data_IF_923302274686
#
_entry.id   IF_923302274686
#
_cell.length_a   1.000
_cell.length_b   1.000
_cell.length_c   1.000
_cell.angle_alpha   90.00
_cell.angle_beta   90.00
_cell.angle_gamma   90.00
#
_symmetry.space_group_name_H-M   'P 1'
#
loop_
_entity.id
_entity.type
_entity.pdbx_description
1 polymer ?
#
# COMPACT_ATOMS: atom_id res chain seq x y z
N UNK A 1 -48.78 20.99 8.46
CA UNK A 1 -48.90 20.01 7.77
C UNK A 1 -47.55 19.25 7.91
N UNK A 2 -46.08 19.80 7.12
CA UNK A 2 -44.92 18.88 7.10
C UNK A 2 -44.24 18.14 8.51
N UNK A 3 -45.22 19.29 9.57
CA UNK A 3 -44.06 18.78 10.68
C UNK A 3 -44.94 17.93 11.37
N UNK A 4 -46.34 17.59 11.15
CA UNK A 4 -47.33 16.80 11.76
C UNK A 4 -47.08 15.48 11.35
N UNK A 5 -47.25 15.53 9.88
CA UNK A 5 -46.57 14.38 9.17
C UNK A 5 -45.52 13.80 9.79
N UNK A 6 -44.76 14.32 10.18
CA UNK A 6 -43.01 13.92 10.03
C UNK A 6 -43.51 13.56 11.69
N UNK A 7 -44.34 13.92 12.38
CA UNK A 7 -44.72 13.46 13.86
C UNK A 7 -45.11 12.01 13.77
N UNK A 8 -46.56 12.16 12.91
CA UNK A 8 -47.21 10.48 12.81
C UNK A 8 -46.60 9.49 12.53
N UNK A 9 -45.28 10.13 11.50
CA UNK A 9 -44.33 9.03 10.45
C UNK A 9 -43.18 8.49 11.86
N UNK A 10 -42.92 9.28 12.54
CA UNK A 10 -42.12 8.85 13.92
C UNK A 10 -43.11 7.58 15.13
N UNK A 11 -44.36 8.51 14.80
CA UNK A 11 -44.79 7.53 16.30
C UNK A 11 -45.58 5.75 15.26
N UNK A 12 -45.59 6.19 14.17
CA UNK A 12 -45.67 4.64 13.40
C UNK A 12 -44.26 3.97 13.51
N UNK A 13 -43.24 4.26 13.41
CA UNK A 13 -42.09 3.72 13.16
C UNK A 13 -42.16 2.82 14.98
N UNK A 14 -42.60 3.78 15.92
CA UNK A 14 -42.37 3.78 17.26
C UNK A 14 -43.22 1.88 17.70
N UNK A 15 -44.62 2.61 16.93
CA UNK A 15 -45.74 1.36 17.03
C UNK A 15 -45.34 0.30 16.41
N UNK A 16 -44.20 -0.23 15.31
CA UNK A 16 -44.60 -1.45 14.55
C UNK A 16 -42.73 -2.00 14.32
N UNK A 17 -42.08 -1.63 15.52
CA UNK A 17 -40.75 -1.46 15.75
C UNK A 17 -39.98 -2.50 15.37
N UNK A 18 -40.42 -3.94 15.14
CA UNK A 18 -39.70 -4.84 14.44
C UNK A 18 -39.31 -4.81 13.05
N UNK A 19 -40.56 -4.32 12.44
CA UNK A 19 -41.20 -4.05 10.96
C UNK A 19 -39.82 -3.11 10.21
N UNK A 20 -39.85 -1.96 10.84
CA UNK A 20 -39.26 -0.84 10.82
C UNK A 20 -37.57 -0.81 10.67
N UNK A 21 -37.62 -1.91 12.25
CA UNK A 21 -36.01 -2.34 11.66
C UNK A 21 -35.70 -3.09 10.64
N UNK A 22 -36.71 -4.46 10.33
CA UNK A 22 -36.16 -5.20 9.36
C UNK A 22 -36.28 -4.36 8.30
N UNK A 23 -37.00 -3.70 8.06
CA UNK A 23 -37.02 -2.57 6.99
C UNK A 23 -35.22 -1.89 6.56
N UNK A 24 -35.13 -0.98 7.73
CA UNK A 24 -34.19 0.07 8.19
C UNK A 24 -32.75 -1.15 7.69
N UNK A 25 -32.68 -2.24 8.05
CA UNK A 25 -31.89 -3.31 8.08
C UNK A 25 -30.69 -3.09 6.79
N UNK A 26 -31.64 -3.20 5.51
CA UNK A 26 -30.56 -3.24 4.08
C UNK A 26 -30.01 -2.11 4.20
N UNK A 27 -30.58 -0.88 4.21
CA UNK A 27 -30.33 0.69 4.13
C UNK A 27 -28.79 0.26 5.28
N UNK A 28 -29.27 0.20 6.14
CA UNK A 28 -28.25 0.29 7.88
C UNK A 28 -26.67 -0.30 7.03
N UNK A 29 -26.80 -1.85 6.35
CA UNK A 29 -25.60 -2.64 5.92
C UNK A 29 -25.09 -1.87 4.77
N UNK A 30 -25.87 -1.34 4.00
CA UNK A 30 -25.68 -0.79 2.52
C UNK A 30 -24.94 0.02 2.91
N UNK A 31 -25.29 1.36 3.65
CA UNK A 31 -24.48 2.67 3.92
C UNK A 31 -22.78 2.30 4.62
N UNK A 32 -23.23 1.59 5.53
CA UNK A 32 -22.13 1.19 6.41
C UNK A 32 -21.30 -0.09 5.58
N UNK A 33 -21.49 -0.55 4.91
CA UNK A 33 -20.50 -1.22 4.30
C UNK A 33 -19.57 -0.63 3.21
N UNK A 34 -20.53 0.48 2.59
CA UNK A 34 -19.91 1.67 1.96
C UNK A 34 -18.55 2.56 2.32
N UNK A 35 -19.39 2.78 3.38
CA UNK A 35 -18.75 3.72 4.16
C UNK A 35 -17.11 2.83 5.23
N UNK A 36 -16.92 1.70 5.07
CA UNK A 36 -16.22 1.04 5.52
C UNK A 36 -15.12 0.77 4.55
N UNK A 37 -15.68 -0.05 3.24
CA UNK A 37 -14.94 -0.24 2.20
C UNK A 37 -14.29 1.08 1.58
N UNK A 38 -14.67 2.16 1.33
CA UNK A 38 -14.36 3.19 0.98
C UNK A 38 -12.99 4.12 2.36
N UNK A 39 -13.57 3.95 3.20
CA UNK A 39 -12.98 4.50 4.55
C UNK A 39 -11.46 3.39 4.68
N UNK A 40 -11.10 2.14 4.37
CA UNK A 40 -10.66 1.32 4.10
C UNK A 40 -9.15 1.26 2.97
N UNK A 41 -9.87 1.19 1.89
CA UNK A 41 -9.81 1.85 0.42
C UNK A 41 -8.42 3.13 0.58
N UNK A 42 -9.11 4.21 1.29
CA UNK A 42 -8.39 5.16 1.67
C UNK A 42 -7.19 5.28 2.15
N UNK A 43 -7.33 4.70 3.69
CA UNK A 43 -6.44 4.02 4.69
C UNK A 43 -5.28 3.76 4.26
N UNK A 44 -5.50 2.19 3.10
CA UNK A 44 -4.82 1.64 2.22
C UNK A 44 -3.58 2.50 1.36
N UNK A 45 -4.21 3.40 0.67
CA UNK A 45 -3.32 4.30 -0.36
C UNK A 45 -2.89 5.32 0.57
N UNK A 46 -2.94 5.97 1.44
CA UNK A 46 -2.18 6.74 2.73
C UNK A 46 -1.38 5.95 3.15
N UNK A 47 -1.19 4.74 3.28
CA UNK A 47 -0.42 3.69 3.66
C UNK A 47 0.98 3.50 3.28
N UNK A 48 -0.16 3.36 1.78
CA UNK A 48 1.23 2.92 0.28
C UNK A 48 2.18 4.18 0.04
N UNK A 49 0.99 5.07 0.50
CA UNK A 49 2.10 6.20 -0.21
C UNK A 49 2.93 6.91 0.77
N UNK A 50 2.78 6.69 2.52
CA UNK A 50 3.91 6.46 3.47
C UNK A 50 4.86 5.96 3.59
N UNK A 51 4.89 4.84 3.32
CA UNK A 51 5.79 3.82 3.02
C UNK A 51 6.43 3.99 2.39
N UNK A 52 6.52 4.66 0.84
CA UNK A 52 7.57 4.91 -0.15
C UNK A 52 8.19 6.26 -0.05
N UNK A 53 7.38 7.13 1.24
CA UNK A 53 7.17 8.56 1.43
C UNK A 53 9.07 8.52 1.43
N UNK A 54 9.92 7.67 2.33
CA UNK A 54 11.10 7.74 2.63
C UNK A 54 12.08 7.41 1.86
N UNK A 55 12.09 6.64 0.60
CA UNK A 55 12.27 6.45 -0.24
C UNK A 55 12.63 6.91 -1.51
N UNK A 56 12.27 8.65 -1.35
CA UNK A 56 11.96 9.46 -2.48
C UNK A 56 11.19 9.33 -4.01
N UNK A 57 10.58 10.37 -4.16
CA UNK A 57 10.20 10.04 -5.45
C UNK A 57 10.57 10.03 -6.49
N UNK A 58 12.01 10.50 -6.74
CA UNK A 58 12.83 11.09 -7.51
C UNK A 58 13.31 9.55 -8.59
N UNK A 59 13.42 8.04 -7.63
CA UNK A 59 13.99 6.85 -7.98
C UNK A 59 13.30 6.33 -9.14
N UNK A 60 14.00 6.16 -10.36
CA UNK A 60 13.98 4.55 -11.26
C UNK A 60 14.31 3.42 -10.88
N UNK A 61 13.88 2.64 -11.10
CA UNK A 61 14.07 1.21 -10.47
C UNK A 61 14.52 1.15 -12.02
N UNK A 62 15.39 0.17 -12.50
CA UNK A 62 15.86 -0.54 -13.81
C UNK A 62 15.91 -2.16 -13.75
N UNK A 63 15.19 -3.09 -13.70
CA UNK A 63 15.46 -4.26 -14.22
C UNK A 63 16.18 -4.72 -15.38
N UNK A 64 17.07 -5.71 -15.24
CA UNK A 64 17.76 -6.39 -16.62
C UNK A 64 17.70 -8.04 -15.87
N UNK A 65 17.08 -8.00 -17.03
CA UNK A 65 17.15 -9.79 -17.39
C UNK A 65 17.81 -10.33 -18.76
N UNK A 66 18.29 -9.51 -19.54
CA UNK A 66 18.93 -9.87 -20.51
C UNK A 66 18.41 -10.47 -21.46
N UNK A 67 18.55 -10.18 -22.89
CA UNK A 67 17.93 -11.11 -23.94
C UNK A 67 18.89 -11.65 -24.97
N UNK A 68 18.52 -13.34 -25.04
CA UNK A 68 19.46 -14.19 -25.61
C UNK A 68 20.46 -14.27 -25.02
N UNK A 69 21.95 -13.55 -25.85
CA UNK A 69 22.77 -14.02 -25.77
C UNK A 69 23.33 -12.78 -24.80
N UNK A 70 23.03 -12.33 -24.83
CA UNK A 70 23.35 -10.73 -24.54
C UNK A 70 22.93 -10.18 -22.75
N UNK A 71 24.05 -9.73 -22.81
CA UNK A 71 23.60 -9.25 -20.97
C UNK A 71 23.80 -7.83 -21.03
N UNK A 72 23.58 -6.48 -19.75
CA UNK A 72 24.25 -5.78 -19.91
C UNK A 72 25.03 -5.44 -18.53
N UNK A 73 26.28 -4.79 -19.06
CA UNK A 73 27.46 -5.12 -17.71
C UNK A 73 27.08 -3.95 -17.07
N UNK A 74 27.70 -3.81 -16.03
CA UNK A 74 27.60 -3.26 -14.56
C UNK A 74 27.88 -1.32 -15.23
N UNK A 75 28.96 -1.43 -15.95
CA UNK A 75 29.88 -0.42 -16.51
C UNK A 75 29.30 0.59 -17.62
N UNK A 76 28.08 -0.44 -18.60
CA UNK A 76 27.00 0.48 -19.93
C UNK A 76 26.09 0.98 -18.89
N UNK A 77 25.63 0.41 -17.84
CA UNK A 77 24.46 1.42 -17.43
C UNK A 77 25.19 2.68 -16.16
N UNK A 78 26.49 2.67 -15.79
CA UNK A 78 26.98 3.80 -15.30
C UNK A 78 27.27 4.61 -16.29
N UNK A 79 27.80 4.21 -17.72
CA UNK A 79 28.06 4.99 -19.00
C UNK A 79 26.62 5.52 -19.28
N UNK A 80 25.92 4.87 -19.06
CA UNK A 80 24.27 5.56 -19.81
C UNK A 80 23.73 7.17 -19.16
N UNK A 81 24.11 6.21 -17.50
CA UNK A 81 23.65 7.54 -16.28
C UNK A 81 24.62 8.70 -16.66
N UNK A 82 26.00 8.85 -16.55
CA UNK A 82 27.03 9.73 -16.59
C UNK A 82 27.16 10.30 -17.84
N UNK A 83 26.46 9.87 -19.65
CA UNK A 83 26.34 10.63 -20.43
C UNK A 83 25.07 11.37 -20.41
N UNK A 84 24.25 11.77 -19.32
CA UNK A 84 23.42 12.84 -19.05
C UNK A 84 23.48 12.65 -17.35
N UNK A 85 24.28 14.14 -17.16
CA UNK A 85 24.43 13.95 -15.44
C UNK A 85 23.50 15.61 -15.29
N UNK A 86 22.57 15.99 -16.11
CA UNK A 86 21.52 16.80 -16.34
C UNK A 86 20.37 16.20 -15.82
N UNK A 87 20.28 14.99 -16.19
CA UNK A 87 18.63 13.83 -15.34
C UNK A 87 19.36 13.05 -14.43
N UNK A 88 20.37 12.71 -14.64
CA UNK A 88 21.00 11.47 -13.34
C UNK A 88 21.92 12.24 -12.37
N UNK A 89 21.43 12.07 -11.09
CA UNK A 89 22.56 12.36 -9.78
C UNK A 89 23.40 10.91 -9.69
N UNK A 90 22.55 10.15 -9.68
CA UNK A 90 22.97 8.61 -8.79
C UNK A 90 22.37 7.37 -9.66
N UNK A 91 23.63 6.61 -9.70
CA UNK A 91 23.47 4.90 -10.23
C UNK A 91 23.69 4.05 -9.00
N UNK A 92 22.80 3.08 -8.43
CA UNK A 92 23.18 1.82 -7.56
C UNK A 92 22.79 0.66 -8.11
N UNK A 93 23.97 -0.28 -9.01
CA UNK A 93 23.50 -1.54 -8.70
C UNK A 93 22.94 -2.26 -7.57
N UNK A 94 22.31 -3.04 -8.00
CA UNK A 94 21.43 -4.16 -6.65
C UNK A 94 21.94 -5.49 -6.86
N UNK A 95 22.82 -6.17 -6.27
CA UNK A 95 23.14 -7.53 -6.65
C UNK A 95 22.15 -8.84 -5.32
N UNK A 96 21.18 -8.96 -5.11
CA UNK A 96 20.11 -10.10 -4.23
C UNK A 96 21.14 -11.04 -4.22
N UNK A 97 22.08 -11.53 -2.79
CA UNK A 97 22.43 -12.78 -2.53
C UNK A 97 21.26 -13.68 -1.82
N UNK A 98 21.14 -14.85 -2.57
CA UNK A 98 20.48 -15.83 -1.85
C UNK A 98 21.59 -16.59 -0.35
N UNK A 99 22.08 -16.26 0.45
CA UNK A 99 22.57 -16.88 1.46
C UNK A 99 21.90 -16.85 2.84
N UNK A 100 21.77 -17.70 3.66
CA UNK A 100 21.71 -17.53 5.07
C UNK A 100 22.55 -17.02 5.88
N UNK A 101 22.27 -15.71 6.57
CA UNK A 101 23.05 -14.85 7.27
C UNK A 101 23.23 -15.86 8.91
N UNK A 102 24.45 -15.91 9.45
CA UNK A 102 25.17 -16.24 10.79
C UNK A 102 25.93 -15.49 11.27
N UNK A 103 25.47 -15.43 12.76
CA UNK A 103 26.38 -14.83 13.49
C UNK A 103 26.45 -15.94 14.98
N UNK A 104 27.51 -16.72 14.85
CA UNK A 104 27.85 -17.67 16.08
C UNK A 104 27.28 -18.50 15.09
N UNK A 105 26.24 -19.65 16.15
CA UNK A 105 25.37 -20.89 15.60
C UNK A 105 24.05 -20.14 15.22
N UNK A 106 23.69 -18.98 15.40
CA UNK A 106 22.25 -18.33 15.42
C UNK A 106 22.30 -18.25 13.41
N UNK A 107 21.58 -18.93 12.68
CA UNK A 107 21.15 -18.30 11.67
C UNK A 107 19.19 -17.66 11.57
N UNK A 108 19.99 -16.72 10.51
CA UNK A 108 18.65 -15.31 10.27
C UNK A 108 18.69 -15.80 8.73
N UNK A 109 17.52 -16.50 8.46
CA UNK A 109 16.63 -16.79 7.16
C UNK A 109 16.39 -15.84 6.53
N UNK A 110 15.84 -15.15 7.38
CA UNK A 110 14.84 -14.04 6.19
C UNK A 110 15.44 -12.40 6.24
N UNK A 111 16.58 -12.23 6.81
CA UNK A 111 17.16 -10.83 6.54
C UNK A 111 17.86 -11.19 5.00
N UNK A 112 17.48 -9.67 4.52
CA UNK A 112 17.42 -9.52 3.02
C UNK A 112 18.93 -8.62 3.04
N UNK A 113 19.98 -9.53 2.16
CA UNK A 113 21.08 -9.38 1.74
C UNK A 113 21.11 -8.78 0.40
N UNK A 114 21.87 -7.48 0.66
CA UNK A 114 21.60 -6.53 -0.93
C UNK A 114 23.40 -6.21 -1.39
N UNK A 115 24.14 -6.82 -2.41
CA UNK A 115 25.25 -5.71 -3.05
C UNK A 115 24.77 -4.27 -3.38
N UNK A 116 25.67 -3.52 -3.01
CA UNK A 116 24.91 -2.31 -3.14
C UNK A 116 26.02 -1.44 -3.72
N UNK A 117 26.21 0.35 -4.31
CA UNK A 117 26.80 1.03 -4.42
C UNK A 117 27.28 1.76 -2.93
N UNK A 118 28.27 2.77 -2.97
CA UNK A 118 28.54 4.04 -2.08
C UNK A 118 26.80 5.33 -1.92
N UNK A 119 26.49 5.11 -3.24
CA UNK A 119 25.60 5.91 -3.24
C UNK A 119 24.09 5.36 -2.88
N UNK A 120 23.94 4.14 -2.09
CA UNK A 120 22.51 3.48 -2.13
C UNK A 120 22.27 3.89 -1.08
N UNK A 121 22.58 4.04 0.07
CA UNK A 121 22.26 4.32 1.25
C UNK A 121 21.89 5.90 1.43
N UNK A 122 22.49 7.25 0.40
CA UNK A 122 21.52 8.03 0.48
C UNK A 122 20.54 8.21 -0.16
N UNK A 123 20.48 6.98 -1.37
CA UNK A 123 19.34 6.79 -2.37
C UNK A 123 18.12 6.58 -1.54
N UNK A 124 18.41 5.59 -0.65
CA UNK A 124 17.04 4.87 -0.13
C UNK A 124 16.65 5.10 1.24
N UNK A 125 17.57 6.42 1.21
CA UNK A 125 17.31 7.12 2.82
C UNK A 125 17.64 6.25 4.08
N UNK A 126 18.59 5.62 4.04
CA UNK A 126 19.58 4.76 4.77
C UNK A 126 20.28 6.00 5.45
N UNK A 127 19.99 6.02 7.29
CA UNK A 127 21.27 6.73 7.95
C UNK A 127 22.20 5.81 8.44
N UNK A 128 23.37 6.43 8.54
CA UNK A 128 24.50 5.28 9.49
C UNK A 128 24.42 6.20 10.80
N UNK A 129 24.01 4.93 11.74
CA UNK A 129 23.52 5.72 13.31
C UNK A 129 25.38 5.20 14.08
N UNK A 130 26.16 4.50 13.50
CA UNK A 130 27.57 4.18 14.31
C UNK A 130 27.83 3.47 12.63
N UNK A 131 29.52 4.23 12.66
CA UNK A 131 30.41 3.29 12.35
C UNK A 131 30.19 4.36 10.69
N UNK A 132 30.82 3.45 9.50
CA UNK A 132 30.35 4.29 8.36
C UNK A 132 29.84 3.35 7.69
N UNK A 133 29.48 3.84 6.05
CA UNK A 133 28.93 3.18 5.03
C UNK A 133 29.83 2.33 4.00
N UNK A 134 29.64 2.11 3.02
CA UNK A 134 30.15 1.35 1.99
C UNK A 134 30.88 2.96 1.48
N UNK A 135 31.93 3.12 1.09
CA UNK A 135 32.56 4.12 0.06
C UNK A 135 33.48 2.71 -1.13
N UNK A 136 33.56 4.22 -1.94
CA UNK A 136 34.40 3.71 -3.53
C UNK A 136 35.69 3.01 -3.61
N UNK A 137 36.13 3.06 -2.38
CA UNK A 137 37.14 2.28 -2.48
C UNK A 137 37.10 0.67 -1.82
N UNK A 138 36.12 0.59 -1.15
CA UNK A 138 35.67 -1.06 -0.52
C UNK A 138 35.27 -1.50 -2.05
N UNK A 139 34.19 -1.10 -2.92
CA UNK A 139 34.01 -1.59 -4.43
C UNK A 139 35.15 -1.69 -5.00
N UNK A 140 36.12 -0.48 -5.47
CA UNK A 140 37.46 -1.15 -5.90
C UNK A 140 38.19 -2.20 -5.85
N UNK A 141 38.47 -2.52 -4.12
CA UNK A 141 39.31 -3.29 -3.55
C UNK A 141 38.40 -4.78 -3.33
N UNK A 142 37.43 -4.40 -3.64
CA UNK A 142 36.06 -5.69 -3.35
C UNK A 142 36.27 -6.18 -1.95
N UNK A 143 36.09 -5.63 -0.91
CA UNK A 143 36.17 -5.42 0.29
C UNK A 143 35.29 -6.68 0.88
N UNK A 144 35.94 -7.79 1.65
CA UNK A 144 35.04 -8.14 2.72
C UNK A 144 33.93 -7.64 3.75
N UNK A 145 33.73 -6.54 3.86
CA UNK A 145 33.14 -5.57 4.52
C UNK A 145 31.00 -5.96 4.42
N UNK A 146 30.60 -5.25 5.17
CA UNK A 146 29.14 -5.38 5.28
C UNK A 146 28.65 -3.86 6.40
N UNK A 147 27.90 -3.57 6.15
CA UNK A 147 26.90 -2.37 7.16
C UNK A 147 25.46 -3.15 7.15
N UNK A 148 25.19 -3.75 8.49
CA UNK A 148 23.81 -4.15 8.85
C UNK A 148 23.08 -3.17 9.36
N UNK A 149 21.28 -3.75 9.52
CA UNK A 149 19.98 -2.81 9.72
C UNK A 149 20.07 -3.18 11.15
N UNK A 150 19.62 -2.37 11.99
CA UNK A 150 19.41 -2.33 13.42
C UNK A 150 18.71 -3.43 14.09
N UNK A 151 18.26 -4.15 13.74
CA UNK A 151 17.80 -5.69 13.97
C UNK A 151 18.70 -6.64 14.00
N UNK A 152 19.48 -6.63 13.39
CA UNK A 152 20.57 -7.72 13.23
C UNK A 152 21.36 -7.00 14.24
N UNK A 153 21.68 -5.79 14.80
CA UNK A 153 22.77 -5.35 15.20
C UNK A 153 22.29 -5.71 16.90
N UNK A 154 21.32 -4.89 17.06
CA UNK A 154 20.38 -5.21 18.27
C UNK A 154 20.32 -6.61 18.82
N UNK A 155 19.75 -7.61 17.67
CA UNK A 155 19.61 -9.22 18.34
C UNK A 155 20.76 -10.29 17.79
N UNK A 156 21.68 -9.79 17.10
CA UNK A 156 22.91 -10.81 17.01
C UNK A 156 24.27 -10.38 17.87
N UNK A 157 24.04 -8.90 18.45
CA UNK A 157 25.51 -8.31 18.72
C UNK A 157 25.28 -6.94 19.83
N UNK A 158 23.55 -7.59 20.19
CA UNK A 158 23.23 -6.71 21.58
C UNK A 158 23.46 -5.49 21.30
N UNK A 159 23.82 -4.42 19.95
CA UNK A 159 23.69 -3.39 19.90
C UNK A 159 25.45 -2.89 19.64
N UNK A 160 26.20 -3.64 19.51
CA UNK A 160 27.63 -3.55 19.62
C UNK A 160 28.31 -4.04 18.22
N UNK A 161 27.73 -3.87 17.03
CA UNK A 161 28.05 -5.19 15.86
C UNK A 161 29.57 -4.47 15.41
N UNK A 162 29.66 -3.47 14.91
CA UNK A 162 30.53 -2.29 14.56
C UNK A 162 32.08 -3.15 14.86
N UNK A 163 33.22 -3.85 13.88
CA UNK A 163 34.05 -4.71 14.01
C UNK A 163 34.13 -6.18 14.46
N UNK A 164 32.90 -6.14 14.61
CA UNK A 164 32.07 -7.55 14.74
C UNK A 164 32.28 -8.33 13.11
N UNK A 165 32.22 -10.20 13.02
CA UNK A 165 32.36 -10.42 12.03
C UNK A 165 30.74 -11.37 11.94
N UNK A 166 30.51 -11.64 10.20
CA UNK A 166 28.92 -11.86 10.06
C UNK A 166 29.21 -13.36 9.08
N UNK A 167 28.70 -14.16 9.02
CA UNK A 167 28.85 -15.21 7.81
C UNK A 167 27.62 -14.98 7.10
N UNK A 168 27.55 -14.97 5.64
CA UNK A 168 26.83 -14.83 4.55
C UNK A 168 27.48 -16.43 3.93
N UNK A 169 26.13 -17.06 3.66
CA UNK A 169 26.87 -18.45 2.59
C UNK A 169 27.84 -18.98 3.83
N UNK A 170 29.11 -19.12 2.58
CA UNK A 170 30.15 -19.51 3.23
C UNK A 170 31.52 -18.18 3.44
N UNK A 171 30.99 -17.05 3.57
CA UNK A 171 32.69 -16.21 3.41
C UNK A 171 31.83 -15.34 4.67
N UNK A 172 33.28 -14.75 5.06
CA UNK A 172 32.83 -13.87 6.34
C UNK A 172 32.56 -12.62 6.09
N UNK A 173 32.18 -11.88 6.41
CA UNK A 173 32.43 -10.20 6.43
C UNK A 173 32.55 -9.33 7.71
N UNK A 174 33.39 -8.39 7.78
CA UNK A 174 33.55 -7.36 8.80
C UNK A 174 32.58 -6.46 9.07
N UNK A 175 31.63 -5.74 9.74
CA UNK A 175 30.85 -5.29 10.16
C UNK A 175 31.74 -3.77 9.99
N UNK A 176 31.23 -2.84 9.57
CA UNK A 176 31.84 -0.80 9.52
C UNK A 176 31.00 -0.05 9.72
N UNK A 177 29.54 -0.41 9.66
CA UNK A 177 28.76 0.50 10.13
C UNK A 177 27.27 -0.48 10.47
N UNK A 178 26.52 0.21 11.01
CA UNK A 178 25.24 -0.03 11.70
C UNK A 178 24.01 1.18 11.74
N UNK A 179 23.02 1.07 10.79
CA UNK A 179 22.07 1.83 10.13
C UNK A 179 21.20 1.68 11.46
N UNK A 180 20.47 3.39 10.80
CA UNK A 180 19.45 3.62 11.70
C UNK A 180 18.20 3.16 11.62
N UNK A 181 17.71 2.70 12.87
CA UNK A 181 16.17 2.00 12.48
C UNK A 181 14.92 2.77 11.78
N UNK A 182 14.66 2.47 10.91
CA UNK A 182 13.37 3.17 10.32
C UNK A 182 12.12 2.46 10.43
N UNK A 183 12.16 1.54 11.14
CA UNK A 183 10.68 0.89 11.93
C UNK A 183 10.84 1.29 13.55
N UNK A 184 9.94 1.60 13.98
CA UNK A 184 9.15 2.37 14.84
C UNK A 184 8.96 1.61 16.18
N UNK A 185 8.48 0.35 15.40
CA UNK A 185 7.90 -0.59 16.33
C UNK A 185 9.18 -1.80 16.73
N UNK A 186 9.92 -1.87 17.47
CA UNK A 186 10.61 -2.98 18.06
C UNK A 186 10.21 -4.18 18.65
N UNK A 187 9.47 -4.43 18.32
CA UNK A 187 9.11 -5.97 18.29
C UNK A 187 9.16 -7.17 18.03
N UNK A 188 8.86 -6.78 16.52
CA UNK A 188 8.95 -7.48 15.45
C UNK A 188 9.17 -7.05 14.09
N UNK A 189 10.83 -7.06 14.08
CA UNK A 189 11.83 -6.39 12.92
C UNK A 189 12.28 -7.13 12.22
N UNK A 190 11.88 -8.80 12.55
CA UNK A 190 12.57 -9.74 11.29
C UNK A 190 11.92 -9.76 10.18
N UNK A 191 12.81 -9.51 8.99
CA UNK A 191 12.32 -9.86 7.54
C UNK A 191 11.73 -8.34 7.24
N UNK A 192 11.91 -7.50 8.48
CA UNK A 192 11.75 -5.77 8.10
C UNK A 192 12.68 -4.95 7.39
N UNK A 193 12.38 -3.98 7.05
CA UNK A 193 13.66 -2.90 6.07
C UNK A 193 14.75 -2.67 7.01
N UNK A 194 14.34 -3.01 8.71
CA UNK A 194 15.87 -3.10 9.44
C UNK A 194 16.22 -4.78 9.41
N UNK A 195 15.88 -5.21 8.83
CA UNK A 195 16.53 -6.99 8.64
C UNK A 195 17.17 -7.20 7.48
N UNK A 196 18.12 -6.24 7.76
CA UNK A 196 18.76 -5.85 6.34
C UNK A 196 20.45 -6.29 6.40
N UNK A 197 20.96 -6.58 5.12
CA UNK A 197 22.67 -6.22 5.05
C UNK A 197 23.05 -5.97 4.23
N UNK A 198 24.12 -4.68 3.83
CA UNK A 198 24.42 -4.38 2.72
C UNK A 198 26.09 -4.28 2.53
N UNK A 199 26.22 -5.17 1.45
CA UNK A 199 27.86 -5.08 0.67
C UNK A 199 28.00 -4.14 -0.20
N UNK A 200 29.50 -4.50 -0.68
CA UNK A 200 30.08 -3.83 -1.80
C UNK A 200 29.47 -4.71 -3.18
N UNK A 201 28.44 -4.24 -4.22
CA UNK A 201 27.90 -4.99 -5.05
C UNK A 201 29.19 -5.87 -5.87
N UNK A 202 30.13 -4.81 -5.88
CA UNK A 202 31.36 -6.11 -6.54
C UNK A 202 31.93 -7.01 -6.15
N UNK A 203 32.14 -7.02 -4.64
CA UNK A 203 32.08 -8.15 -3.76
C UNK A 203 30.64 -9.51 -3.69
N UNK A 204 29.44 -8.94 -4.14
CA UNK A 204 28.05 -9.68 -4.34
C UNK A 204 28.39 -9.94 -5.56
N UNK A 205 28.57 -9.36 -6.20
CA UNK A 205 28.73 -10.29 -8.03
C UNK A 205 29.55 -11.27 -7.79
N UNK A 206 30.84 -11.15 -7.11
CA UNK A 206 31.99 -12.49 -7.28
C UNK A 206 31.39 -13.46 -6.59
N UNK A 207 30.71 -13.28 -5.25
CA UNK A 207 30.34 -14.52 -4.46
C UNK A 207 29.08 -15.56 -5.33
N UNK A 208 27.78 -14.52 -5.96
CA UNK A 208 27.08 -14.86 -6.19
C UNK A 208 27.92 -15.45 -7.99
N UNK A 209 28.71 -15.61 -8.63
CA UNK A 209 29.66 -15.90 -9.70
C UNK A 209 28.86 -15.60 -10.88
N UNK A 210 28.12 -14.15 -11.08
CA UNK A 210 28.09 -13.26 -11.79
C UNK A 210 28.68 -12.09 -12.52
N UNK A 211 28.46 -11.62 -13.47
CA UNK A 211 29.68 -10.18 -13.98
C UNK A 211 28.46 -9.21 -14.44
N UNK A 212 26.88 -9.09 -13.98
CA UNK A 212 26.24 -8.06 -14.16
C UNK A 212 25.26 -8.13 -12.89
N UNK A 213 24.70 -7.46 -13.13
CA UNK A 213 23.74 -6.71 -11.43
C UNK A 213 22.11 -6.72 -12.13
N UNK A 214 21.24 -7.72 -11.71
CA UNK A 214 19.59 -7.44 -12.08
C UNK A 214 19.24 -6.34 -11.88
N UNK A 215 19.85 -5.68 -11.27
CA UNK A 215 18.65 -4.82 -10.73
C UNK A 215 19.50 -3.42 -10.81
N UNK A 216 19.19 -1.71 -11.12
CA UNK A 216 19.53 -0.89 -10.58
C UNK A 216 18.86 -0.11 -10.44
N UNK A 217 19.24 1.16 -9.36
CA UNK A 217 18.75 2.15 -8.58
C UNK A 217 18.89 3.30 -8.80
N UNK A 218 18.50 4.21 -10.17
CA UNK A 218 18.51 5.58 -10.56
C UNK A 218 18.39 6.83 -10.07
N UNK A 219 19.03 7.40 -9.23
CA UNK A 219 18.47 8.63 -9.21
C UNK A 219 17.80 9.96 -10.14
N UNK A 220 17.12 10.77 -10.20
CA UNK A 220 16.97 11.60 -10.90
C UNK A 220 17.42 13.11 -10.34
N UNK A 221 17.62 14.34 -11.30
CA UNK A 221 17.72 15.41 -10.76
C UNK A 221 16.35 15.96 -10.30
N UNK A 222 15.36 15.54 -10.87
CA UNK A 222 14.07 16.53 -10.61
C UNK A 222 13.02 15.26 -11.17
N UNK A 223 11.71 15.71 -10.14
CA UNK A 223 10.86 14.74 -10.36
C UNK A 223 10.02 14.89 -11.80
N UNK A 224 10.48 16.51 -12.19
CA UNK A 224 9.70 17.13 -13.44
C UNK A 224 10.74 16.29 -14.68
N UNK A 225 11.51 15.33 -14.79
CA UNK A 225 12.34 15.17 -15.48
C UNK A 225 12.87 13.33 -15.67
N UNK A 226 11.81 12.51 -14.93
CA UNK A 226 11.69 11.06 -14.58
C UNK A 226 10.66 10.96 -15.94
N UNK A 227 10.16 11.95 -16.97
CA UNK A 227 9.83 10.61 -17.89
C UNK A 227 10.86 10.59 -19.04
N UNK A 228 11.63 11.97 -19.11
CA UNK A 228 12.64 12.26 -19.69
C UNK A 228 13.45 11.35 -19.48
N UNK A 229 14.18 10.97 -18.54
CA UNK A 229 15.20 10.27 -17.73
C UNK A 229 14.82 8.62 -17.91
N UNK A 230 13.81 8.42 -18.22
CA UNK A 230 12.88 7.29 -18.30
C UNK A 230 13.16 6.76 -19.60
N UNK A 231 13.03 7.71 -20.48
CA UNK A 231 13.06 6.99 -22.11
C UNK A 231 14.26 7.33 -22.25
N UNK A 232 15.51 7.74 -21.91
CA UNK A 232 16.90 7.94 -21.98
C UNK A 232 17.40 6.23 -21.51
N UNK A 233 16.81 5.71 -20.39
CA UNK A 233 17.26 4.45 -20.01
C UNK A 233 16.66 3.62 -20.64
N UNK A 234 15.47 3.88 -21.56
CA UNK A 234 14.61 2.60 -21.96
C UNK A 234 15.71 2.65 -23.76
N UNK A 235 15.46 3.71 -24.22
CA UNK A 235 16.20 3.64 -25.50
C UNK A 235 18.09 3.19 -25.30
N UNK A 236 18.93 3.47 -24.58
CA UNK A 236 20.17 3.32 -24.26
C UNK A 236 20.12 1.64 -23.85
N UNK A 237 19.21 0.98 -23.39
CA UNK A 237 19.15 -0.45 -22.78
C UNK A 237 18.50 -1.21 -23.94
N UNK A 238 17.25 -0.63 -24.86
CA UNK A 238 16.85 -1.11 -26.09
C UNK A 238 18.51 -1.43 -27.17
N UNK A 239 19.16 -0.28 -27.00
CA UNK A 239 20.69 -0.44 -27.86
C UNK A 239 21.52 -1.25 -27.49
N UNK A 240 21.57 -1.13 -26.22
CA UNK A 240 22.25 -2.53 -25.73
C UNK A 240 22.17 -4.35 -26.09
N UNK A 241 20.63 -3.82 -25.76
CA UNK A 241 20.34 -5.08 -25.69
C UNK A 241 19.80 -5.75 -27.32
N UNK A 242 19.44 -4.94 -27.94
CA UNK A 242 18.98 -5.14 -29.59
C UNK A 242 17.93 -5.09 -29.66
N UNK A 243 17.21 -5.33 -28.59
CA UNK A 243 15.72 -6.04 -28.27
C UNK A 243 14.89 -4.86 -27.06
N UNK A 244 13.50 -4.48 -27.30
CA UNK A 244 12.86 -3.86 -26.51
C UNK A 244 12.29 -4.92 -25.62
N UNK A 245 13.15 -6.29 -25.17
CA UNK A 245 12.49 -7.02 -24.28
C UNK A 245 13.92 -7.33 -23.61
N UNK A 246 13.73 -7.55 -22.79
CA UNK A 246 14.65 -8.36 -21.50
C UNK A 246 15.22 -6.71 -20.57
N UNK A 247 14.01 -6.02 -20.62
CA UNK A 247 14.43 -4.66 -19.02
C UNK A 247 13.25 -4.49 -19.03
N UNK A 248 13.19 -4.02 -17.87
CA UNK A 248 12.22 -3.07 -17.30
C UNK A 248 12.55 -1.96 -16.97
N UNK A 249 12.00 -0.61 -17.18
CA UNK A 249 12.49 0.77 -16.12
C UNK A 249 10.75 1.17 -15.48
N UNK A 250 10.88 1.46 -14.59
CA UNK A 250 9.52 2.24 -13.76
C UNK A 250 10.41 2.68 -12.88
N UNK A 251 9.31 3.88 -12.70
CA UNK A 251 9.65 4.89 -11.93
C UNK A 251 9.28 4.69 -10.47
N UNK A 252 9.10 5.15 -9.33
CA UNK A 252 8.44 5.05 -7.93
C UNK A 252 7.43 5.40 -8.11
N UNK A 253 7.03 6.90 -8.86
CA UNK A 253 5.70 7.15 -9.35
C UNK A 253 4.47 6.41 -9.68
N UNK A 254 5.31 5.97 -11.05
CA UNK A 254 4.18 4.62 -11.72
C UNK A 254 4.07 3.49 -10.85
N UNK A 255 4.80 3.07 -10.05
CA UNK A 255 4.79 2.49 -8.68
C UNK A 255 3.78 2.51 -7.45
N UNK A 256 3.98 3.80 -7.43
CA UNK A 256 2.36 4.02 -6.38
C UNK A 256 1.22 4.43 -7.38
N UNK A 257 0.92 4.79 -8.66
CA UNK A 257 0.07 4.94 -9.33
C UNK A 257 -0.54 3.69 -9.82
N UNK A 258 -0.10 2.66 -10.22
CA UNK A 258 -0.71 0.73 -10.52
C UNK A 258 -0.76 0.51 -8.53
N UNK A 259 -0.29 0.17 -7.86
CA UNK A 259 -0.83 0.02 -6.42
C UNK A 259 -2.28 1.08 -5.87
N UNK A 260 -2.15 2.36 -6.15
CA UNK A 260 -3.46 2.98 -6.22
C UNK A 260 -4.63 2.32 -7.22
N UNK A 261 -4.39 2.72 -8.27
CA UNK A 261 -5.52 1.85 -9.06
C UNK A 261 -5.41 0.50 -9.03
N UNK A 262 -4.98 -0.28 -8.34
CA UNK A 262 -4.76 -1.74 -8.18
C UNK A 262 -6.07 -1.64 -6.92
N UNK A 263 -5.97 -0.53 -5.85
CA UNK A 263 -6.84 -0.38 -4.80
C UNK A 263 -7.94 0.36 -5.29
N UNK A 264 -8.43 0.97 -6.10
CA UNK A 264 -9.22 1.74 -6.38
C UNK A 264 -9.72 1.08 -7.30
N UNK A 265 -9.50 -0.10 -8.15
CA UNK A 265 -10.58 -1.47 -8.88
C UNK A 265 -10.89 -2.06 -7.61
N UNK A 266 -10.27 -2.98 -7.32
CA UNK A 266 -10.89 -3.16 -5.62
C UNK A 266 -12.29 -2.56 -4.69
N UNK A 267 -11.79 -0.89 -4.61
CA UNK A 267 -13.05 -0.39 -3.88
C UNK A 267 -14.42 0.02 -4.96
N UNK A 268 -14.16 -0.14 -6.00
CA UNK A 268 -14.89 0.05 -6.82
C UNK A 268 -16.11 -0.84 -7.06
N UNK A 269 -15.47 -2.43 -7.50
CA UNK A 269 -15.98 -3.57 -7.18
C UNK A 269 -16.66 -3.96 -5.90
N UNK A 270 -15.89 -3.99 -4.70
CA UNK A 270 -16.81 -3.58 -3.49
C UNK A 270 -18.01 -2.79 -3.57
N UNK A 271 -17.60 -1.39 -3.74
CA UNK A 271 -18.67 -0.60 -3.58
C UNK A 271 -20.07 -0.65 -4.96
N UNK A 272 -19.62 -1.39 -5.93
CA UNK A 272 -20.49 -1.91 -6.49
C UNK A 272 -21.63 -3.11 -6.32
N UNK A 273 -20.63 -3.93 -4.96
CA UNK A 273 -22.02 -4.92 -4.26
C UNK A 273 -22.38 -4.09 -3.51
N UNK A 274 -21.88 -3.46 -2.98
CA UNK A 274 -22.40 -2.36 -1.97
C UNK A 274 -24.03 -1.78 -2.56
N UNK A 275 -24.06 -1.44 -3.40
CA UNK A 275 -24.80 -0.83 -4.49
C UNK A 275 -25.88 -0.95 -4.60
N UNK A 276 -25.65 -2.66 -5.35
CA UNK A 276 -26.65 -3.87 -5.11
C UNK A 276 -27.98 -4.21 -3.99
N UNK A 277 -26.67 -4.70 -2.83
CA UNK A 277 -27.47 -4.38 -1.37
C UNK A 277 -28.49 -3.23 -1.38
N UNK A 278 -27.78 -1.48 -1.49
CA UNK A 278 -29.08 -0.75 -1.13
C UNK A 278 -29.94 -1.18 -1.86
N UNK A 279 -29.67 -1.22 -2.97
CA UNK A 279 -31.01 -1.46 -4.11
C UNK A 279 -31.99 -2.29 -3.47
N UNK A 280 -31.44 -3.91 -3.05
CA UNK A 280 -32.39 -5.10 -2.51
C UNK A 280 -32.92 -4.45 -1.00
N UNK A 281 -32.45 -3.51 -0.47
CA UNK A 281 -32.57 -2.51 1.03
C UNK A 281 -33.85 -2.17 0.46
N UNK A 282 -33.88 -0.90 -0.27
CA UNK A 282 -34.79 -0.59 -1.34
C UNK A 282 -36.04 -0.78 -2.02
N UNK A 283 -35.96 -2.36 -2.26
CA UNK A 283 -37.56 -3.03 -2.71
C UNK A 283 -37.82 -3.65 -1.50
N UNK A 284 -37.05 -3.94 -0.40
CA UNK A 284 -37.51 -4.40 0.63
C UNK A 284 -38.44 -3.19 1.47
N UNK A 285 -38.12 -1.94 1.26
CA UNK A 285 -39.03 -0.99 1.77
C UNK A 285 -40.35 -1.01 0.77
N UNK A 286 -39.98 -1.10 0.08
CA UNK A 286 -41.44 -0.82 -1.35
C UNK A 286 -42.66 -2.01 -0.82
N UNK A 287 -41.63 -2.98 -0.57
CA UNK A 287 -42.71 -4.46 -0.28
C UNK A 287 -43.37 -4.18 1.14
N UNK A 288 -42.78 -3.51 2.28
CA UNK A 288 -43.22 -3.41 3.23
C UNK A 288 -44.65 -2.15 3.00
N UNK A 289 -44.03 -0.84 2.24
CA UNK A 289 -44.95 0.05 2.23
C UNK A 289 -46.41 -0.99 1.73
N UNK A 290 -45.95 -1.53 0.38
CA UNK A 290 -46.86 -2.39 -0.18
C UNK A 290 -48.13 -2.60 0.91
N UNK A 291 -47.41 -3.48 1.66
CA UNK A 291 -48.31 -4.14 2.37
C UNK A 291 -49.28 -2.72 3.76
N UNK A 292 -48.30 -1.80 4.17
CA UNK A 292 -48.92 -1.07 4.66
C UNK A 292 -49.68 -0.09 4.42
N UNK A 293 -49.80 -0.13 3.02
CA UNK A 293 -51.04 0.62 2.57
C UNK A 293 -52.52 -0.40 2.42
N UNK A 294 -51.92 -1.89 1.75
CA UNK A 294 -53.31 -2.84 1.59
C UNK A 294 -53.96 -2.87 3.16
N UNK A 295 -53.38 -2.88 4.50
CA UNK A 295 -53.62 -2.85 6.33
C UNK A 295 -54.52 -2.02 6.35
N UNK A 296 -54.12 -0.53 5.86
CA UNK A 296 -54.78 0.55 6.06
C UNK A 296 -55.71 1.23 5.01
N UNK A 297 -56.18 0.34 4.11
CA UNK A 297 -56.98 0.64 3.16
C UNK A 297 -58.71 0.73 3.81
N UNK A 298 -58.66 0.67 4.92
CA UNK A 298 -60.11 1.09 5.27
C UNK A 298 -59.43 2.79 5.54
N UNK A 299 -58.89 2.63 5.99
CA UNK A 299 -58.39 4.72 6.33
C UNK A 299 -58.11 5.55 5.67
N UNK A 300 -57.91 4.76 4.70
CA UNK A 300 -57.22 5.47 3.20
C UNK A 300 -58.52 5.76 2.36
N UNK A 301 -59.45 4.79 2.29
CA UNK A 301 -60.78 5.13 2.44
C UNK A 301 -61.97 5.93 3.08
N UNK A 302 -61.66 6.33 4.07
CA UNK A 302 -62.27 7.61 4.90
C UNK A 302 -61.46 8.48 4.46
N UNK A 303 -60.40 8.94 4.56
CA UNK A 303 -59.95 10.14 4.44
C UNK A 303 -60.48 10.72 2.78
N UNK A 304 -60.54 9.35 1.75
CA UNK A 304 -61.01 9.63 0.23
C UNK A 304 -62.28 10.42 0.10
N UNK A 305 -63.10 9.74 1.17
CA UNK A 305 -64.46 9.96 1.44
C UNK A 305 -64.64 11.29 1.91
N UNK A 306 -63.73 12.09 2.81
CA UNK A 306 -63.51 13.17 3.21
C UNK A 306 -63.21 14.36 2.35
N UNK A 307 -62.59 13.65 1.14
CA UNK A 307 -62.07 15.04 0.18
C UNK A 307 -60.59 15.20 -0.07
N UNK A 308 -59.75 14.29 0.88
CA UNK A 308 -58.78 14.34 0.85
C UNK A 308 -57.70 14.00 -0.72
N UNK A 309 -57.31 14.71 -1.29
CA UNK A 309 -57.00 14.61 -2.70
C UNK A 309 -55.80 13.17 -2.73
N UNK A 310 -55.63 12.73 -3.54
CA UNK A 310 -54.54 11.73 -4.02
C UNK A 310 -52.86 12.18 -3.69
N UNK A 311 -52.59 13.19 -4.12
CA UNK A 311 -51.38 13.97 -3.71
C UNK A 311 -51.09 13.97 -2.15
N UNK A 312 -51.83 14.08 -1.41
CA UNK A 312 -51.94 14.31 0.16
C UNK A 312 -52.05 12.94 0.80
N UNK A 313 -52.14 11.94 0.12
CA UNK A 313 -52.30 10.64 0.66
C UNK A 313 -51.13 9.84 0.44
N UNK A 314 -50.79 10.11 -1.20
CA UNK A 314 -49.96 9.57 -1.83
C UNK A 314 -48.32 10.12 -0.96
N UNK A 315 -48.34 11.47 -0.35
CA UNK A 315 -47.32 12.26 0.26
C UNK A 315 -46.72 11.85 1.68
N UNK A 316 -48.07 10.75 2.66
CA UNK A 316 -47.89 10.32 4.11
C UNK A 316 -46.96 9.43 3.70
N UNK A 317 -47.50 8.48 2.62
CA UNK A 317 -46.32 7.20 2.39
C UNK A 317 -44.93 7.64 1.92
N UNK A 318 -44.77 8.39 1.24
CA UNK A 318 -43.56 8.81 0.65
C UNK A 318 -42.48 9.81 1.63
N UNK A 319 -43.90 10.29 2.30
CA UNK A 319 -42.76 11.12 3.65
C UNK A 319 -42.15 9.82 4.47
N UNK A 320 -43.34 8.76 5.16
CA UNK A 320 -42.83 7.12 5.87
C UNK A 320 -41.83 6.92 5.64
N UNK A 321 -41.71 6.63 3.98
CA UNK A 321 -40.75 5.53 3.38
C UNK A 321 -39.32 6.65 4.17
N UNK A 322 -39.12 7.98 3.19
CA UNK A 322 -38.23 9.00 3.55
C UNK A 322 -37.67 9.07 4.73
N UNK A 323 -38.50 9.28 5.58
CA UNK A 323 -38.26 8.92 6.93
C UNK A 323 -37.12 7.70 7.55
N UNK A 324 -38.13 6.73 7.52
CA UNK A 324 -37.20 5.86 7.62
C UNK A 324 -35.86 5.28 7.28
N UNK A 325 -36.07 5.24 5.39
CA UNK A 325 -34.78 5.42 5.11
C UNK A 325 -33.67 6.35 5.45
N UNK A 326 -34.28 7.86 6.05
CA UNK A 326 -32.71 8.66 6.17
C UNK A 326 -32.30 8.36 7.90
N UNK A 327 -33.34 7.56 8.77
CA UNK A 327 -33.03 7.16 9.93
C UNK A 327 -32.00 6.11 10.15
N UNK A 328 -32.33 4.73 8.51
CA UNK A 328 -31.45 3.68 8.41
C UNK A 328 -30.02 4.64 7.46
N UNK A 329 -30.11 5.90 6.68
CA UNK A 329 -29.02 6.26 6.45
C UNK A 329 -27.86 6.93 7.50
N UNK A 330 -28.81 7.12 8.50
CA UNK A 330 -28.54 8.24 9.63
C UNK A 330 -27.43 7.14 10.12
N UNK A 331 -27.92 6.08 10.85
CA UNK A 331 -27.61 4.78 11.90
C UNK A 331 -26.33 4.08 10.96
N UNK A 332 -26.35 3.64 9.69
CA UNK A 332 -25.43 3.11 9.11
C UNK A 332 -24.17 4.16 8.73
N UNK A 333 -24.52 5.46 8.84
CA UNK A 333 -23.25 6.66 8.52
C UNK A 333 -22.66 6.33 10.10
N UNK A 334 -23.55 6.25 10.64
CA UNK A 334 -22.77 5.85 12.44
C UNK A 334 -21.88 4.94 12.70
N UNK A 335 -22.35 3.77 12.34
CA UNK A 335 -21.81 2.48 12.11
C UNK A 335 -20.54 1.96 11.49
N UNK A 336 -21.29 3.15 10.37
CA UNK A 336 -19.38 2.89 9.43
C UNK A 336 -18.43 3.11 9.65
N UNK A 337 -18.43 4.54 10.78
CA UNK A 337 -17.50 5.25 11.42
C UNK A 337 -17.42 4.30 12.38
N UNK A 338 -17.59 4.05 13.44
CA UNK A 338 -17.94 3.20 14.71
C UNK A 338 -17.18 2.27 14.04
N UNK A 339 -16.93 0.99 12.88
CA UNK A 339 -16.30 0.05 12.41
C UNK A 339 -15.02 0.31 11.52
N UNK A 340 -15.00 1.43 11.41
CA UNK A 340 -13.63 2.44 10.45
C UNK A 340 -12.42 2.62 11.79
N UNK A 341 -13.12 3.04 12.73
CA UNK A 341 -12.53 3.39 14.02
C UNK A 341 -12.16 2.25 14.65
N UNK A 342 -12.98 1.17 14.53
CA UNK A 342 -12.54 -0.24 15.08
C UNK A 342 -11.31 -0.88 13.95
N UNK A 343 -11.55 -0.76 13.15
CA UNK A 343 -10.80 -1.53 12.10
C UNK A 343 -9.20 -1.16 12.20
N UNK A 344 -8.93 0.42 12.06
CA UNK A 344 -7.92 0.95 12.19
C UNK A 344 -7.08 1.11 13.49
N UNK A 345 -7.57 0.59 14.57
CA UNK A 345 -7.24 -0.03 16.05
C UNK A 345 -6.92 -1.60 15.59
N UNK A 346 -7.77 -2.46 15.69
CA UNK A 346 -7.32 -3.58 15.31
C UNK A 346 -6.77 -4.19 13.90
N UNK A 347 -6.63 -3.67 13.34
CA UNK A 347 -5.85 -3.41 11.67
C UNK A 347 -4.38 -3.83 11.94
N UNK A 348 -3.63 -2.93 13.09
CA UNK A 348 -2.12 -2.86 13.70
C UNK A 348 -2.08 -4.11 14.44
N UNK A 349 -2.84 -4.82 14.77
CA UNK A 349 -2.92 -5.64 15.89
C UNK A 349 -2.91 -7.08 15.17
N UNK A 350 -3.39 -7.16 13.97
CA UNK A 350 -3.61 -8.10 13.10
C UNK A 350 -2.72 -8.70 12.45
N UNK A 351 -2.11 -7.22 11.67
CA UNK A 351 -1.32 -7.39 10.56
C UNK A 351 -0.01 -7.57 11.63
N UNK A 352 0.27 -7.89 12.88
CA UNK A 352 1.41 -8.03 13.36
C UNK A 352 1.59 -9.61 13.85
N UNK A 353 1.21 -10.07 13.54
CA UNK A 353 1.12 -12.13 13.66
C UNK A 353 1.40 -12.69 11.68
#
# INVERSE_FOLDING_TARGET
>A
MIYETFREAVQNIWSNKFRTFLTMLGIIIGVTAVIVIVGLGNGMTQSIASSFADLGTNIISVQVMGYGSRSVEVEDVYNLVDARPDLFEAVSPTASINGTVKVGTTSYSNTTVKGVSESYLGMSGYTVRVGRGINYVDLTDNKKICVVGDYISRVAYGGNAVGQTIKIGSEKYTIVGVLEAKVTDTSDQEGSSDDIVLLPYTTALRVSKTSTASSYAVTVTSEDNISEAKTVLENGLQELLNSNEGYMVTSMSEMLDMMTSMVNMVVTILTAIAAISLLVGGIGIMNIMMVSVTERTREIGIRKALGAKERVILGLFVTEAATTSALGGVLGIGLGYLLSALANRILPLVMRD
#
